data_IF_702693106445
#
_entry.id   IF_702693106445
#
_cell.length_a   1.000
_cell.length_b   1.000
_cell.length_c   1.000
_cell.angle_alpha   90.00
_cell.angle_beta   90.00
_cell.angle_gamma   90.00
#
_symmetry.space_group_name_H-M   'P 1'
#
loop_
_entity.id
_entity.type
_entity.pdbx_description
1 polymer ?
#
# COMPACT_ATOMS: atom_id res chain seq x y z
N UNK A 1 18.01 11.15 33.85
CA UNK A 1 16.94 11.93 32.94
C UNK A 1 17.77 10.87 31.80
N UNK A 2 17.54 9.54 31.44
CA UNK A 2 17.67 9.17 30.27
C UNK A 2 17.06 9.59 29.09
N UNK A 3 17.45 10.47 28.05
CA UNK A 3 16.81 10.87 26.89
C UNK A 3 16.98 9.16 26.28
N UNK A 4 16.00 8.22 26.18
CA UNK A 4 16.10 7.32 24.67
C UNK A 4 15.94 8.20 23.61
N UNK A 5 17.22 7.99 22.42
CA UNK A 5 16.60 8.25 21.31
C UNK A 5 16.03 7.35 20.90
N UNK A 6 15.06 7.62 20.65
CA UNK A 6 14.11 6.55 19.82
C UNK A 6 14.97 6.85 18.36
N UNK A 7 15.39 5.92 17.79
CA UNK A 7 16.29 5.07 16.14
C UNK A 7 14.70 5.91 15.33
N UNK A 8 14.64 6.66 14.53
CA UNK A 8 14.22 6.72 13.53
C UNK A 8 14.01 5.41 12.66
N UNK A 9 13.17 4.23 13.10
CA UNK A 9 12.98 3.04 11.44
C UNK A 9 14.34 4.00 10.13
N UNK A 10 15.40 3.18 10.16
CA UNK A 10 15.68 3.34 8.76
C UNK A 10 14.63 3.03 7.97
N UNK A 11 13.98 4.13 7.12
CA UNK A 11 13.23 3.63 5.78
C UNK A 11 14.44 3.79 5.51
N UNK A 12 14.90 2.35 4.59
CA UNK A 12 15.75 2.17 3.75
C UNK A 12 14.84 2.48 2.35
N UNK A 13 15.84 3.38 1.37
CA UNK A 13 15.09 4.40 0.22
C UNK A 13 14.23 2.85 -0.34
N UNK A 14 13.18 3.67 -1.30
CA UNK A 14 12.44 3.47 -2.17
C UNK A 14 12.53 1.55 -2.67
N UNK A 15 12.22 0.60 -2.03
CA UNK A 15 12.44 -0.56 -2.29
C UNK A 15 11.08 -1.50 -3.28
N UNK A 16 10.39 -0.25 -3.89
CA UNK A 16 9.12 -0.70 -4.66
C UNK A 16 9.65 -0.25 -5.86
N UNK A 17 8.74 -1.16 -7.17
CA UNK A 17 8.94 -1.01 -8.34
C UNK A 17 7.56 -0.59 -9.10
N UNK A 18 7.77 -0.10 -9.63
CA UNK A 18 6.87 0.52 -10.23
C UNK A 18 6.71 0.08 -12.01
N UNK A 19 5.76 -1.15 -12.28
CA UNK A 19 5.65 -1.97 -13.62
C UNK A 19 4.72 -1.71 -14.12
N UNK A 20 3.97 -1.20 -15.60
CA UNK A 20 2.77 -1.34 -16.08
C UNK A 20 1.04 -0.50 -15.31
N UNK A 21 1.54 0.71 -14.10
CA UNK A 21 0.55 1.06 -13.44
C UNK A 21 0.35 0.09 -12.04
N UNK A 22 1.17 -0.99 -11.47
CA UNK A 22 1.39 -1.72 -10.66
C UNK A 22 2.46 -1.34 -10.00
N UNK A 23 2.58 -0.54 -8.33
CA UNK A 23 3.44 -0.60 -7.46
C UNK A 23 3.97 -1.92 -6.59
N UNK A 24 4.71 -2.61 -6.36
CA UNK A 24 5.06 -3.73 -5.90
C UNK A 24 6.29 -3.40 -4.66
N UNK A 25 6.10 -3.55 -3.41
CA UNK A 25 6.70 -3.19 -2.16
C UNK A 25 6.51 -4.49 -1.33
N UNK A 26 7.89 -5.24 -0.30
CA UNK A 26 7.60 -5.94 0.19
C UNK A 26 7.52 -5.33 1.96
N UNK A 27 6.44 -5.58 2.56
CA UNK A 27 6.10 -4.91 4.16
C UNK A 27 6.03 -5.84 5.21
N UNK A 28 6.44 -5.98 6.41
CA UNK A 28 5.90 -6.93 7.47
C UNK A 28 4.81 -6.30 8.00
N UNK A 29 3.85 -7.41 8.08
CA UNK A 29 2.85 -7.34 8.42
C UNK A 29 3.01 -6.90 10.68
N UNK A 30 2.31 -6.89 11.27
CA UNK A 30 2.27 -6.65 12.98
C UNK A 30 2.34 -7.99 13.48
N UNK A 31 1.96 -9.13 12.71
CA UNK A 31 2.44 -10.17 13.05
C UNK A 31 3.65 -11.30 12.84
N UNK A 32 4.41 -9.89 11.90
CA UNK A 32 5.94 -10.72 11.74
C UNK A 32 5.67 -11.18 10.67
N UNK A 33 4.68 -11.68 9.50
CA UNK A 33 5.10 -11.82 8.32
C UNK A 33 5.25 -11.12 7.00
N UNK A 34 6.06 -11.49 6.18
CA UNK A 34 6.51 -10.63 5.17
C UNK A 34 5.88 -10.71 3.54
N UNK A 35 5.25 -9.93 3.14
CA UNK A 35 3.94 -10.04 2.26
C UNK A 35 4.91 -8.95 1.07
N UNK A 36 4.76 -9.54 -0.16
CA UNK A 36 4.44 -8.25 -1.55
C UNK A 36 3.15 -7.37 -1.64
N UNK A 37 3.09 -6.51 -1.64
CA UNK A 37 2.22 -5.69 -1.47
C UNK A 37 1.73 -5.13 -3.38
N UNK A 38 0.93 -5.12 -4.12
CA UNK A 38 0.95 -4.90 -4.97
C UNK A 38 -0.25 -3.95 -4.74
N UNK A 39 -0.04 -2.49 -5.30
CA UNK A 39 -0.94 -1.74 -5.34
C UNK A 39 -1.01 -1.38 -6.82
N UNK A 40 -2.26 -1.18 -7.26
CA UNK A 40 -2.98 -0.15 -8.55
C UNK A 40 -2.68 1.18 -8.69
N UNK A 41 -1.90 1.61 -9.39
CA UNK A 41 -1.97 3.22 -9.62
C UNK A 41 -2.63 3.50 -10.89
N UNK A 42 -2.39 2.95 -11.83
CA UNK A 42 -3.59 3.21 -12.78
C UNK A 42 -4.75 3.16 -12.92
N UNK A 43 -5.00 4.06 -12.62
CA UNK A 43 -6.86 4.57 -12.57
C UNK A 43 -8.10 3.62 -13.42
N UNK A 44 -7.22 3.73 -14.74
CA UNK A 44 -7.99 2.36 -15.41
C UNK A 44 -7.73 0.83 -15.49
N UNK A 45 -7.03 0.56 -14.37
CA UNK A 45 -7.11 -0.84 -13.71
C UNK A 45 -7.95 -0.60 -12.47
N UNK A 46 -8.36 0.02 -12.03
CA UNK A 46 -8.84 -0.19 -10.85
C UNK A 46 -10.24 -0.49 -10.83
N UNK A 47 -10.64 -1.39 -9.89
CA UNK A 47 -12.35 -1.70 -9.88
C UNK A 47 -13.40 -0.91 -10.12
N UNK A 48 -14.20 -1.39 -10.84
CA UNK A 48 -15.52 -0.21 -11.54
C UNK A 48 -15.78 0.55 -9.87
N UNK A 49 -16.25 -0.45 -9.15
CA UNK A 49 -16.43 -0.02 -7.80
C UNK A 49 -16.02 0.93 -6.88
N UNK A 50 -14.33 1.65 -7.56
CA UNK A 50 -13.59 2.19 -6.59
C UNK A 50 -14.35 3.54 -6.54
N UNK A 51 -14.54 4.12 -7.65
CA UNK A 51 -15.13 5.41 -7.52
C UNK A 51 -16.63 5.66 -6.51
N UNK A 52 -17.48 4.32 -6.58
CA UNK A 52 -18.40 4.20 -5.96
C UNK A 52 -17.50 4.70 -4.04
N UNK A 53 -16.90 3.77 -3.94
CA UNK A 53 -16.66 4.13 -2.22
C UNK A 53 -15.88 5.36 -2.22
N UNK A 54 -15.59 5.52 -3.05
CA UNK A 54 -14.69 7.16 -3.35
C UNK A 54 -16.19 8.14 -2.79
N UNK A 55 -16.85 8.13 -4.09
CA UNK A 55 -18.24 8.51 -3.41
C UNK A 55 -18.62 8.65 -1.88
N UNK A 56 -18.59 7.17 -1.41
CA UNK A 56 -18.93 6.53 0.03
C UNK A 56 -18.29 7.41 0.89
N UNK A 57 -16.62 7.99 0.98
CA UNK A 57 -16.06 8.26 1.56
C UNK A 57 -15.74 6.83 3.01
N UNK A 58 -15.45 5.58 1.70
CA UNK A 58 -15.42 4.56 2.73
C UNK A 58 -13.65 4.07 2.26
N UNK A 59 -12.57 5.32 3.11
CA UNK A 59 -11.32 4.68 2.93
C UNK A 59 -10.72 3.34 3.04
N UNK A 60 -11.59 2.37 3.79
CA UNK A 60 -11.18 1.43 4.27
C UNK A 60 -11.35 0.82 2.91
N UNK A 61 -12.36 0.62 2.23
CA UNK A 61 -12.73 -0.07 1.36
C UNK A 61 -11.88 0.04 -0.15
N UNK A 62 -11.23 1.49 -0.13
CA UNK A 62 -10.56 1.89 -1.26
C UNK A 62 -9.40 1.74 -0.90
N UNK A 63 -8.81 1.41 0.13
CA UNK A 63 -7.66 1.11 0.31
C UNK A 63 -7.27 -0.60 -0.49
N UNK A 64 -8.35 -1.37 0.32
CA UNK A 64 -8.00 -2.43 -0.20
C UNK A 64 -8.51 -2.70 -1.58
N UNK A 65 -9.64 -1.89 -2.49
CA UNK A 65 -10.27 -1.90 -3.41
C UNK A 65 -9.11 -1.77 -4.59
N UNK A 66 -7.82 -0.45 -4.40
CA UNK A 66 -6.36 -0.42 -4.80
C UNK A 66 -5.30 -1.52 -4.60
N UNK A 67 -5.75 -2.54 -4.10
CA UNK A 67 -4.87 -3.79 -3.72
C UNK A 67 -5.14 -4.47 -5.08
N UNK A 68 -4.28 -5.35 -5.70
CA UNK A 68 -4.60 -6.50 -6.53
C UNK A 68 -5.25 -7.27 -5.71
N UNK A 69 -6.01 -8.73 -6.61
CA UNK A 69 -6.31 -9.82 -6.46
C UNK A 69 -5.49 -10.78 -5.39
N UNK A 70 -4.25 -10.79 -6.05
CA UNK A 70 -2.89 -11.59 -5.45
C UNK A 70 -3.15 -11.07 -3.82
N UNK A 71 -2.48 -9.64 -4.00
CA UNK A 71 -1.85 -8.94 -2.97
C UNK A 71 -3.40 -9.05 -1.67
N UNK A 72 -4.63 -9.14 -1.92
CA UNK A 72 -6.22 -9.21 -0.87
C UNK A 72 -5.99 -10.59 -0.46
N UNK A 73 -5.95 -11.55 -1.78
CA UNK A 73 -5.42 -13.06 -1.19
C UNK A 73 -4.56 -13.48 -0.26
N UNK A 74 -3.08 -12.86 -1.08
CA UNK A 74 -2.22 -13.05 0.39
C UNK A 74 -2.59 -12.57 1.75
N UNK A 75 -3.35 -11.00 1.49
CA UNK A 75 -3.24 -10.42 3.17
C UNK A 75 -4.44 -11.10 4.06
N UNK A 76 -5.63 -11.96 3.59
CA UNK A 76 -6.08 -12.97 3.95
C UNK A 76 -5.71 -14.06 4.18
N UNK A 77 -4.36 -14.49 3.58
CA UNK A 77 -3.70 -15.89 4.03
C UNK A 77 -3.03 -15.49 4.98
N UNK A 78 -2.16 -14.67 5.05
CA UNK A 78 -1.30 -14.58 6.45
C UNK A 78 -1.54 -13.98 7.68
N UNK A 79 -3.24 -13.94 7.81
CA UNK A 79 -3.77 -13.22 8.88
C UNK A 79 -3.56 -11.91 9.07
N UNK A 80 -3.50 -11.40 7.89
CA UNK A 80 -3.66 -9.68 8.39
C UNK A 80 -5.37 -8.59 8.88
N UNK A 81 -4.74 -8.15 9.42
CA UNK A 81 -5.58 -7.27 10.27
C UNK A 81 -6.32 -6.33 10.09
N UNK A 82 -7.47 -5.17 10.75
CA UNK A 82 -7.47 -4.19 10.20
C UNK A 82 -6.60 -3.21 10.69
N UNK A 83 -5.65 -3.52 11.46
CA UNK A 83 -4.68 -2.48 12.17
C UNK A 83 -3.17 -2.69 11.06
N UNK A 84 -3.01 -3.96 10.22
CA UNK A 84 -2.23 -4.12 9.31
C UNK A 84 -3.03 -3.00 7.72
N UNK A 85 -4.18 -3.11 7.75
CA UNK A 85 -4.31 -1.98 6.14
C UNK A 85 -4.09 -0.79 7.05
N UNK A 86 -4.23 -0.46 8.21
CA UNK A 86 -4.32 1.15 7.95
C UNK A 86 -3.00 1.31 8.20
N UNK A 87 -2.34 0.71 9.32
CA UNK A 87 -0.98 1.05 9.81
C UNK A 87 0.27 1.20 8.77
N UNK A 88 0.17 -0.21 7.81
CA UNK A 88 1.39 -0.68 6.90
C UNK A 88 0.70 -0.33 5.46
N UNK A 89 -0.75 -1.20 5.39
CA UNK A 89 -0.69 -0.49 3.70
C UNK A 89 -1.16 0.33 3.78
N UNK A 90 -1.67 1.20 4.19
CA UNK A 90 -2.28 2.93 3.30
C UNK A 90 -1.52 3.24 3.35
N UNK A 91 -0.20 3.40 4.05
CA UNK A 91 1.10 4.39 3.71
C UNK A 91 1.83 3.97 2.34
N UNK A 92 1.64 2.54 2.22
CA UNK A 92 1.96 1.72 0.51
C UNK A 92 1.17 2.42 -0.07
N UNK A 93 0.03 2.34 -0.36
CA UNK A 93 -0.56 2.78 -1.00
C UNK A 93 -0.43 4.79 -1.39
N UNK A 94 -0.09 5.23 -0.80
CA UNK A 94 0.00 6.74 -0.66
C UNK A 94 1.37 6.83 -1.19
N UNK A 95 2.63 6.25 -0.38
CA UNK A 95 3.52 6.16 -1.60
C UNK A 95 3.66 5.46 -3.20
N UNK A 96 2.97 4.61 -3.66
CA UNK A 96 2.66 3.88 -5.40
C UNK A 96 1.94 5.19 -5.71
N UNK A 97 1.13 5.98 -4.67
CA UNK A 97 0.69 7.16 -5.56
C UNK A 97 1.57 8.36 -6.39
N UNK A 98 2.57 8.85 -5.05
CA UNK A 98 3.28 9.18 -4.77
C UNK A 98 4.84 8.81 -6.27
N UNK A 99 4.94 7.70 -6.21
CA UNK A 99 5.81 7.31 -7.22
C UNK A 99 5.31 7.40 -8.62
N UNK A 100 3.86 6.88 -8.80
CA UNK A 100 2.96 7.08 -9.87
C UNK A 100 3.22 8.60 -10.44
N UNK A 101 2.60 9.63 -9.88
CA UNK A 101 2.83 10.93 -9.96
C UNK A 101 4.11 11.34 -10.82
N UNK A 102 5.49 10.82 -9.88
CA UNK A 102 6.99 11.12 -10.37
C UNK A 102 6.89 10.11 -11.88
N UNK A 103 6.35 9.26 -11.91
CA UNK A 103 6.71 8.58 -13.29
C UNK A 103 6.02 9.25 -14.03
N UNK A 104 5.03 10.02 -14.16
CA UNK A 104 4.71 10.61 -14.89
C UNK A 104 4.97 12.34 -15.12
N UNK A 105 5.36 13.05 -14.55
CA UNK A 105 5.91 14.17 -14.46
C UNK A 105 7.54 13.84 -14.86
N UNK A 106 8.06 12.94 -15.20
CA UNK A 106 9.28 12.44 -15.63
C UNK A 106 9.47 12.08 -17.30
N UNK A 107 8.20 12.14 -17.89
CA UNK A 107 8.03 12.17 -19.34
C UNK A 107 7.76 13.14 -19.96
#
# INVERSE_FOLDING_TARGET
MATAKSTPAKTDALTGELVDGIYTEKVELSNGTKVDVEVITDPKKLPATYYNLLAEGNTVAMVIAALTTKTRRLLDFSGAILEDIEDIISPVIDRARDAAEKAEEGK
#
